data_IF_843301735954
#
_entry.id   IF_843301735954
#
_cell.length_a   1.000
_cell.length_b   1.000
_cell.length_c   1.000
_cell.angle_alpha   90.00
_cell.angle_beta   90.00
_cell.angle_gamma   90.00
#
_symmetry.space_group_name_H-M   'P 1'
#
loop_
_entity.id
_entity.type
_entity.pdbx_description
1 polymer ?
#
# COMPACT_ATOMS: atom_id res chain seq x y z
N UNK A 1 -4.13 18.06 -21.47
CA UNK A 1 -3.99 19.64 -22.40
C UNK A 1 -3.18 19.68 -20.74
N UNK A 2 -2.48 20.87 -20.97
CA UNK A 2 -1.32 21.83 -20.53
C UNK A 2 -2.05 22.51 -19.44
N UNK A 3 -1.87 22.69 -17.90
CA UNK A 3 -2.51 23.79 -17.32
C UNK A 3 -2.08 25.19 -17.48
N UNK A 4 -3.44 25.92 -18.16
CA UNK A 4 -3.24 27.36 -18.77
C UNK A 4 -3.93 28.20 -17.16
N UNK A 5 -3.13 29.89 -17.38
CA UNK A 5 -3.64 30.65 -16.37
C UNK A 5 -5.27 30.53 -15.85
N UNK A 6 -5.56 30.57 -14.75
CA UNK A 6 -6.86 31.10 -14.35
C UNK A 6 -6.76 32.08 -13.53
N UNK A 7 -7.63 33.69 -13.47
CA UNK A 7 -7.82 34.40 -13.15
C UNK A 7 -8.30 34.17 -11.98
N UNK A 8 -9.07 33.01 -11.85
CA UNK A 8 -10.00 33.25 -10.57
C UNK A 8 -9.29 32.18 -9.10
N UNK A 9 -8.28 31.74 -9.74
CA UNK A 9 -7.03 31.16 -9.02
C UNK A 9 -5.81 31.52 -9.48
N UNK A 10 -5.14 32.49 -9.09
CA UNK A 10 -3.84 33.35 -8.94
C UNK A 10 -2.78 32.58 -9.01
N UNK A 11 -1.59 32.67 -9.07
CA UNK A 11 -0.23 31.79 -9.30
C UNK A 11 -0.03 31.68 -7.73
N UNK A 12 -0.19 33.21 -7.09
CA UNK A 12 -0.09 33.43 -5.57
C UNK A 12 -0.90 32.89 -4.79
N UNK A 13 -2.16 32.59 -4.68
CA UNK A 13 -2.97 31.90 -4.47
C UNK A 13 -2.60 30.96 -3.05
N UNK A 14 -1.66 30.57 -3.00
CA UNK A 14 -1.29 29.70 -1.59
C UNK A 14 -0.37 29.81 -1.59
N UNK A 15 0.35 30.11 -0.13
CA UNK A 15 1.98 30.17 0.43
C UNK A 15 2.38 29.00 0.06
N UNK A 16 1.97 28.19 0.45
CA UNK A 16 2.31 26.58 1.00
C UNK A 16 1.33 25.72 0.20
N UNK A 17 2.04 24.45 -0.09
CA UNK A 17 1.14 23.39 -0.71
C UNK A 17 1.26 21.99 0.04
N UNK A 18 0.57 21.49 0.50
CA UNK A 18 1.07 19.96 1.38
C UNK A 18 0.47 18.99 0.30
N UNK A 19 1.18 18.05 0.09
CA UNK A 19 1.58 17.46 -0.94
C UNK A 19 1.26 15.87 -0.46
N UNK A 20 -0.08 15.03 -0.01
CA UNK A 20 -0.21 13.75 0.41
C UNK A 20 0.25 12.55 -0.63
N UNK A 21 0.71 11.54 -0.13
CA UNK A 21 1.31 10.36 -0.92
C UNK A 21 2.37 10.95 -1.77
N UNK A 22 3.11 12.02 -1.69
CA UNK A 22 3.30 12.87 -3.23
C UNK A 22 4.77 11.86 -4.28
N UNK A 23 5.29 11.02 -3.10
CA UNK A 23 5.71 9.73 -4.38
C UNK A 23 5.08 9.46 -5.11
N UNK A 24 3.61 9.49 -5.59
CA UNK A 24 2.51 9.17 -6.65
C UNK A 24 2.16 10.56 -7.62
N UNK A 25 2.37 11.62 -6.39
CA UNK A 25 1.55 13.17 -7.08
C UNK A 25 2.53 13.84 -6.98
N UNK A 26 3.69 13.69 -7.47
CA UNK A 26 4.27 14.65 -8.12
C UNK A 26 4.79 14.46 -9.49
N UNK A 27 3.66 13.94 -10.08
CA UNK A 27 4.40 13.69 -11.64
C UNK A 27 3.53 13.69 -12.77
N UNK A 28 3.16 13.86 -13.67
CA UNK A 28 2.76 14.14 -14.70
C UNK A 28 1.98 15.33 -14.73
N UNK A 29 0.45 14.94 -14.97
CA UNK A 29 -0.79 15.60 -14.65
C UNK A 29 -0.64 16.66 -12.95
N UNK A 30 -0.35 15.65 -11.67
CA UNK A 30 -0.24 17.30 -10.54
C UNK A 30 1.33 17.41 -10.92
N UNK A 31 2.39 17.23 -11.93
CA UNK A 31 3.25 18.12 -11.63
C UNK A 31 3.11 19.31 -12.19
N UNK A 32 2.03 19.55 -13.32
CA UNK A 32 2.04 20.95 -13.79
C UNK A 32 0.88 21.59 -13.03
N UNK A 33 0.35 21.36 -12.17
CA UNK A 33 -0.32 22.03 -11.54
C UNK A 33 0.75 22.44 -10.50
N UNK A 34 1.23 21.70 -10.05
CA UNK A 34 1.94 22.40 -8.51
C UNK A 34 3.08 23.18 -9.25
N UNK A 35 3.94 23.15 -10.54
CA UNK A 35 4.55 24.14 -10.97
C UNK A 35 3.87 25.80 -11.40
N UNK A 36 2.65 25.47 -11.38
CA UNK A 36 1.49 26.84 -11.69
C UNK A 36 1.51 27.42 -10.68
N UNK A 37 1.51 27.18 -9.41
CA UNK A 37 1.76 28.26 -7.95
C UNK A 37 3.14 28.05 -7.86
N UNK A 38 3.48 29.75 -6.95
CA UNK A 38 4.51 30.40 -6.89
C UNK A 38 4.18 29.73 -5.11
N UNK A 39 4.36 28.65 -4.59
CA UNK A 39 4.22 27.98 -3.43
C UNK A 39 5.73 27.29 -2.88
N UNK A 40 5.35 27.09 -1.95
CA UNK A 40 6.15 26.31 -0.57
C UNK A 40 5.55 24.98 -0.96
N UNK A 41 6.36 24.04 -1.24
CA UNK A 41 6.08 22.40 -1.44
C UNK A 41 6.09 21.65 -0.31
N UNK A 42 5.10 21.14 0.34
CA UNK A 42 5.43 20.24 1.67
C UNK A 42 5.23 18.79 1.14
N UNK A 43 6.35 17.73 1.42
CA UNK A 43 6.03 16.33 0.56
C UNK A 43 5.75 15.56 1.79
N UNK A 44 4.03 15.10 2.12
CA UNK A 44 4.27 13.62 2.90
C UNK A 44 4.01 12.81 1.99
N UNK A 45 5.06 11.35 2.75
CA UNK A 45 4.92 9.93 1.90
C UNK A 45 5.57 9.20 3.63
N UNK A 46 5.14 7.69 3.45
CA UNK A 46 5.38 6.68 4.44
C UNK A 46 6.56 5.95 3.19
N UNK A 47 6.90 6.19 1.84
CA UNK A 47 7.47 5.26 1.12
C UNK A 47 8.07 6.44 -0.10
N UNK A 48 9.28 6.97 0.32
CA UNK A 48 9.62 7.68 -0.89
C UNK A 48 10.52 7.13 -1.48
N UNK A 49 10.91 7.30 -2.83
CA UNK A 49 11.56 6.74 -3.66
C UNK A 49 12.92 7.96 -4.40
N UNK A 50 14.11 7.35 -5.10
CA UNK A 50 14.77 8.33 -5.42
C UNK A 50 14.43 9.38 -6.10
N UNK A 51 13.51 9.45 -7.02
CA UNK A 51 12.53 10.15 -7.61
C UNK A 51 11.71 11.95 -6.88
N UNK A 52 11.24 11.11 -5.62
CA UNK A 52 10.58 12.03 -4.78
C UNK A 52 11.95 12.84 -4.32
N UNK A 53 13.07 11.92 -3.69
CA UNK A 53 13.94 12.62 -3.20
C UNK A 53 14.70 13.74 -3.96
N UNK A 54 14.50 13.65 -4.90
CA UNK A 54 15.48 14.50 -6.23
C UNK A 54 14.37 15.80 -6.48
N UNK A 55 12.99 15.38 -6.45
CA UNK A 55 11.88 16.48 -6.56
C UNK A 55 12.04 17.43 -5.67
N UNK A 56 12.25 17.14 -4.52
CA UNK A 56 12.60 17.89 -3.41
C UNK A 56 13.79 18.31 -2.89
N UNK A 57 14.74 18.26 -4.11
CA UNK A 57 16.35 18.46 -3.84
C UNK A 57 17.17 17.87 -2.75
N UNK A 58 16.22 16.57 -2.09
CA UNK A 58 17.03 15.82 -0.82
C UNK A 58 16.98 16.50 0.48
N UNK A 59 15.83 17.35 0.69
CA UNK A 59 15.59 18.28 1.50
C UNK A 59 14.29 17.58 2.40
N UNK A 60 15.34 16.37 3.29
CA UNK A 60 14.29 15.95 4.64
C UNK A 60 14.44 16.66 5.58
N UNK A 61 12.91 16.90 5.83
CA UNK A 61 12.41 18.26 7.17
C UNK A 61 12.57 17.28 8.27
N UNK A 62 11.49 16.04 8.21
CA UNK A 62 11.91 14.95 9.25
C UNK A 62 11.43 13.62 9.06
N UNK A 63 11.86 12.44 9.15
CA UNK A 63 11.78 11.21 9.02
C UNK A 63 11.25 10.53 10.47
N UNK A 64 10.23 9.56 10.28
CA UNK A 64 9.78 8.90 11.38
C UNK A 64 9.52 7.64 11.21
N UNK A 65 9.97 6.66 11.20
CA UNK A 65 10.54 5.42 10.57
C UNK A 65 9.00 4.27 11.52
N UNK A 66 9.22 3.07 11.09
CA UNK A 66 8.53 1.99 11.40
C UNK A 66 8.60 1.78 13.18
N UNK A 67 10.40 1.46 12.71
CA UNK A 67 11.02 0.90 14.50
C UNK A 67 10.47 2.18 15.59
N UNK A 68 10.50 3.24 15.25
CA UNK A 68 9.99 4.52 16.22
C UNK A 68 8.72 4.57 16.46
N UNK A 69 8.01 4.34 15.33
CA UNK A 69 6.93 4.40 15.72
C UNK A 69 5.95 3.03 16.54
N UNK A 70 6.81 2.32 16.61
CA UNK A 70 6.87 0.73 17.59
C UNK A 70 6.96 1.28 18.73
N UNK A 71 8.03 2.03 19.12
CA UNK A 71 9.02 2.06 20.17
C UNK A 71 8.07 3.18 20.57
N UNK A 72 7.49 3.87 20.06
CA UNK A 72 6.50 5.22 20.85
C UNK A 72 5.37 4.42 21.23
N UNK A 73 4.99 3.55 20.92
CA UNK A 73 3.40 3.19 20.97
C UNK A 73 2.25 3.55 19.81
N UNK A 74 2.71 4.16 18.94
CA UNK A 74 1.99 4.44 17.90
C UNK A 74 1.30 3.53 17.14
N UNK A 75 2.54 2.69 16.61
CA UNK A 75 2.11 1.42 15.61
C UNK A 75 2.27 0.08 16.37
N UNK A 76 1.75 -0.77 15.75
CA UNK A 76 2.75 -2.62 16.63
C UNK A 76 3.41 -3.19 15.14
N UNK A 77 4.01 -3.53 15.78
CA UNK A 77 4.94 -4.56 14.83
C UNK A 77 4.36 -5.64 14.05
N UNK A 78 4.83 -6.76 13.12
CA UNK A 78 4.75 -7.69 13.00
C UNK A 78 5.81 -9.12 12.87
N UNK A 79 4.85 -9.57 12.63
CA UNK A 79 5.31 -11.78 12.76
C UNK A 79 5.11 -11.99 11.17
N UNK A 80 6.39 -12.91 10.55
CA UNK A 80 5.95 -13.39 9.56
C UNK A 80 6.02 -14.65 9.66
N UNK A 81 4.89 -15.23 8.82
CA UNK A 81 4.46 -17.21 8.72
C UNK A 81 4.21 -17.29 7.67
N UNK A 82 5.93 -18.32 6.93
CA UNK A 82 5.72 -18.38 6.20
C UNK A 82 5.10 -20.23 5.95
N UNK A 83 4.16 -20.29 4.50
CA UNK A 83 3.72 -21.43 4.38
C UNK A 83 4.78 -21.81 2.99
N UNK A 84 5.45 -22.98 3.38
CA UNK A 84 6.46 -23.32 1.87
C UNK A 84 5.89 -24.50 1.08
N UNK A 85 5.02 -24.30 -0.24
CA UNK A 85 4.66 -25.59 -0.84
C UNK A 85 5.79 -26.58 -1.29
N UNK A 86 6.37 -27.19 -0.81
CA UNK A 86 7.09 -28.31 -1.29
C UNK A 86 6.08 -29.04 -2.56
N UNK A 87 6.44 -29.42 -3.61
CA UNK A 87 6.22 -29.84 -4.50
C UNK A 87 6.68 -31.17 -4.88
N UNK A 88 6.38 -32.17 -4.04
CA UNK A 88 6.92 -33.35 -4.14
C UNK A 88 6.54 -34.02 -5.42
N UNK A 89 7.54 -34.79 -5.91
CA UNK A 89 6.75 -35.98 -7.20
C UNK A 89 5.35 -36.66 -7.06
N UNK A 90 5.15 -36.42 -5.74
CA UNK A 90 4.31 -38.10 -5.27
C UNK A 90 2.99 -36.82 -4.51
N UNK A 91 2.35 -35.67 -4.58
CA UNK A 91 1.56 -35.36 -4.13
C UNK A 91 2.50 -34.38 -3.27
N UNK A 92 1.76 -32.52 -3.02
CA UNK A 92 2.26 -31.52 -2.66
C UNK A 92 2.11 -31.64 -0.83
N UNK A 93 3.62 -32.07 -0.09
CA UNK A 93 3.60 -32.05 1.28
C UNK A 93 3.81 -30.70 1.81
N UNK A 94 2.73 -29.63 2.03
CA UNK A 94 2.94 -28.34 2.73
C UNK A 94 3.81 -28.49 4.22
N UNK A 95 4.98 -27.92 4.08
CA UNK A 95 5.62 -27.36 5.05
C UNK A 95 5.64 -25.95 5.66
N UNK A 96 4.87 -25.30 6.31
CA UNK A 96 4.93 -24.52 7.62
C UNK A 96 6.20 -24.65 7.72
N UNK A 97 6.86 -23.71 7.80
CA UNK A 97 8.25 -23.22 8.26
C UNK A 97 7.62 -22.10 9.37
N UNK A 98 7.91 -21.45 10.52
CA UNK A 98 7.67 -20.13 11.29
C UNK A 98 9.27 -19.58 10.87
N UNK A 99 9.08 -18.90 10.40
CA UNK A 99 10.14 -17.68 10.10
C UNK A 99 9.74 -16.45 10.53
N UNK A 100 10.29 -16.18 12.44
CA UNK A 100 10.10 -14.92 13.01
C UNK A 100 11.04 -14.10 12.61
N UNK A 101 11.03 -13.46 11.68
CA UNK A 101 11.82 -12.40 10.90
C UNK A 101 11.75 -10.91 12.02
N UNK A 102 12.44 -10.93 13.13
CA UNK A 102 12.66 -9.79 14.11
C UNK A 102 14.00 -9.18 13.46
N UNK A 103 13.37 -8.04 12.13
CA UNK A 103 14.33 -7.33 11.41
C UNK A 103 14.86 -6.24 12.11
N UNK A 104 16.83 -6.94 12.24
CA UNK A 104 17.66 -5.49 13.03
C UNK A 104 17.74 -4.04 12.47
N UNK A 105 18.17 -3.16 13.45
CA UNK A 105 18.26 -2.15 13.47
C UNK A 105 18.50 -1.67 12.08
N UNK A 106 18.57 -1.07 10.63
CA UNK A 106 18.80 -0.94 9.52
C UNK A 106 19.60 0.60 9.83
N UNK A 107 20.57 0.74 9.93
CA UNK A 107 20.89 2.22 10.04
C UNK A 107 20.67 3.31 8.64
N UNK A 108 20.14 4.29 9.18
CA UNK A 108 19.82 5.28 8.41
C UNK A 108 20.74 5.05 7.00
N UNK A 109 21.49 5.04 6.78
CA UNK A 109 22.69 4.78 5.51
C UNK A 109 22.70 3.25 4.95
N UNK A 110 22.71 2.57 5.44
CA UNK A 110 22.10 0.91 5.29
C UNK A 110 20.54 0.78 4.26
N UNK A 111 19.93 1.68 5.09
CA UNK A 111 18.31 1.32 4.13
C UNK A 111 18.10 2.47 2.77
N UNK A 112 19.06 3.12 2.85
CA UNK A 112 18.96 4.15 1.52
C UNK A 112 20.15 3.22 0.69
N UNK A 113 20.94 2.49 1.23
CA UNK A 113 21.85 1.71 0.12
C UNK A 113 20.96 0.68 0.01
N UNK A 114 19.89 -0.06 0.96
CA UNK A 114 19.56 -1.17 -0.23
C UNK A 114 17.85 -0.39 -0.87
N UNK A 115 17.61 0.63 -1.14
CA UNK A 115 16.81 1.28 -2.23
C UNK A 115 17.69 1.22 -2.94
N UNK A 116 19.32 1.58 -3.22
CA UNK A 116 20.36 1.43 -4.68
C UNK A 116 20.36 0.22 -5.10
N UNK A 117 20.64 -0.44 -4.68
CA UNK A 117 20.76 -2.54 -5.30
C UNK A 117 20.11 -2.83 -6.11
N UNK A 118 20.27 -3.03 -7.23
CA UNK A 118 19.57 -3.96 -7.96
C UNK A 118 19.92 -5.38 -7.51
N UNK A 119 18.81 -5.91 -6.82
CA UNK A 119 19.48 -7.21 -6.88
C UNK A 119 18.84 -8.13 -7.99
N UNK A 120 19.51 -8.76 -8.99
CA UNK A 120 18.91 -9.62 -10.01
C UNK A 120 19.12 -10.84 -9.44
N UNK A 121 17.49 -11.46 -8.89
CA UNK A 121 16.96 -12.77 -8.37
C UNK A 121 15.82 -12.93 -9.55
N UNK A 122 16.04 -14.15 -9.83
CA UNK A 122 15.69 -14.95 -11.11
C UNK A 122 14.73 -16.34 -10.75
N UNK A 123 13.42 -15.31 -9.67
CA UNK A 123 12.14 -16.33 -9.36
C UNK A 123 10.97 -16.50 -10.11
N UNK A 124 10.57 -16.58 -11.18
CA UNK A 124 9.71 -16.74 -12.58
C UNK A 124 8.56 -17.84 -11.99
N UNK A 125 8.97 -18.95 -11.26
CA UNK A 125 8.26 -20.00 -11.59
C UNK A 125 7.46 -20.43 -10.41
N UNK A 126 7.51 -19.41 -8.84
CA UNK A 126 6.51 -20.00 -8.16
C UNK A 126 5.50 -18.91 -7.92
N UNK A 127 4.88 -17.97 -8.33
CA UNK A 127 3.82 -17.29 -8.88
C UNK A 127 3.15 -17.38 -9.76
N UNK A 128 3.06 -18.44 -10.37
CA UNK A 128 2.13 -19.20 -11.06
C UNK A 128 1.82 -20.68 -10.41
N UNK A 129 1.70 -20.89 -9.32
CA UNK A 129 1.14 -22.28 -9.21
C UNK A 129 0.39 -22.34 -8.09
N UNK A 130 0.32 -20.97 -7.54
CA UNK A 130 -0.48 -20.90 -6.35
C UNK A 130 -1.97 -20.17 -6.74
N UNK A 131 -2.35 -20.02 -8.13
CA UNK A 131 -3.57 -19.94 -8.55
C UNK A 131 -4.62 -21.62 -8.75
N UNK A 132 -3.75 -22.70 -8.85
CA UNK A 132 -4.46 -23.70 -8.57
C UNK A 132 -5.56 -23.91 -7.67
N UNK A 133 -6.70 -24.48 -7.96
CA UNK A 133 -7.68 -24.75 -6.73
C UNK A 133 -7.13 -25.58 -5.93
N UNK A 134 -6.38 -26.62 -5.97
CA UNK A 134 -5.94 -27.30 -5.32
C UNK A 134 -5.02 -27.17 -4.72
N UNK A 135 -4.01 -26.42 -4.55
CA UNK A 135 -3.03 -25.06 -3.79
C UNK A 135 -3.41 -24.30 -2.60
N UNK A 136 -4.69 -23.54 -3.69
CA UNK A 136 -5.36 -22.87 -2.66
C UNK A 136 -6.17 -23.60 -1.46
N UNK A 137 -6.74 -24.53 -1.74
CA UNK A 137 -7.57 -25.18 -0.24
C UNK A 137 -6.18 -25.86 0.22
N UNK A 138 -5.22 -26.26 0.05
CA UNK A 138 -3.58 -26.85 0.83
C UNK A 138 -3.59 -25.07 1.30
N UNK A 139 -3.38 -24.60 0.92
CA UNK A 139 -2.85 -23.15 1.72
C UNK A 139 -4.21 -22.71 2.52
N UNK A 140 -5.12 -22.46 2.21
CA UNK A 140 -6.46 -21.93 3.23
C UNK A 140 -6.33 -23.57 4.49
N UNK A 141 -6.59 -24.27 4.19
CA UNK A 141 -6.44 -25.80 4.98
C UNK A 141 -5.04 -25.41 5.97
N UNK A 142 -3.43 -25.68 5.55
CA UNK A 142 -2.45 -24.92 6.63
C UNK A 142 -2.72 -23.67 7.52
N UNK A 143 -3.15 -22.94 6.77
CA UNK A 143 -3.61 -21.60 7.24
C UNK A 143 -4.62 -22.22 8.89
N UNK A 144 -5.88 -22.20 8.16
CA UNK A 144 -7.21 -22.82 9.27
C UNK A 144 -6.47 -24.01 10.42
N UNK A 145 -5.83 -24.72 10.29
CA UNK A 145 -4.65 -25.53 10.57
C UNK A 145 -3.94 -24.69 12.56
N UNK A 146 -3.21 -23.94 11.58
CA UNK A 146 -2.42 -23.65 12.05
C UNK A 146 -2.54 -22.29 12.72
N UNK A 147 -3.96 -21.81 13.06
CA UNK A 147 -4.68 -20.59 13.16
C UNK A 147 -4.41 -20.61 14.87
N UNK A 148 -4.18 -21.85 16.17
CA UNK A 148 -4.24 -21.90 17.03
C UNK A 148 -2.63 -22.03 17.31
N UNK A 149 -2.00 -21.82 16.57
CA UNK A 149 -0.54 -21.71 16.67
C UNK A 149 0.26 -20.27 16.59
N UNK A 150 -0.35 -19.74 15.64
CA UNK A 150 -0.23 -18.28 14.77
C UNK A 150 -1.60 -16.99 15.75
N UNK A 151 -2.36 -17.57 16.63
CA UNK A 151 -3.58 -16.85 17.05
C UNK A 151 -3.56 -17.35 18.39
N UNK A 152 -2.34 -17.78 19.66
CA UNK A 152 -2.88 -18.59 20.61
C UNK A 152 -4.04 -17.74 21.56
N UNK A 153 -4.86 -18.89 22.36
CA UNK A 153 -6.01 -18.17 22.98
C UNK A 153 -7.22 -17.34 22.24
N UNK A 154 -7.24 -17.79 21.02
CA UNK A 154 -8.38 -17.28 20.04
C UNK A 154 -9.17 -18.48 19.95
N UNK A 155 -10.46 -18.10 19.91
CA UNK A 155 -11.33 -18.95 19.54
C UNK A 155 -11.93 -18.65 17.85
N UNK A 156 -12.05 -17.61 17.76
CA UNK A 156 -12.93 -17.32 16.40
C UNK A 156 -11.14 -16.97 15.57
N UNK A 157 -11.36 -16.85 14.18
CA UNK A 157 -10.17 -16.40 13.13
C UNK A 157 -9.70 -15.01 13.31
N UNK A 158 -9.38 -14.37 13.91
CA UNK A 158 -9.22 -12.61 13.64
C UNK A 158 -9.13 -11.91 12.66
N UNK A 159 -9.29 -10.63 12.13
CA UNK A 159 -9.93 -10.04 11.14
C UNK A 159 -8.68 -10.29 10.26
N UNK A 160 -8.85 -10.96 8.99
CA UNK A 160 -8.07 -11.77 8.37
C UNK A 160 -8.24 -10.72 6.69
N UNK A 161 -7.00 -10.03 5.79
CA UNK A 161 -7.07 -9.64 5.07
C UNK A 161 -6.22 -10.51 4.00
N UNK A 162 -6.99 -11.07 2.53
CA UNK A 162 -6.54 -12.03 1.84
C UNK A 162 -5.65 -11.30 0.27
N UNK A 163 -4.36 -11.36 0.01
CA UNK A 163 -4.14 -10.65 -1.53
C UNK A 163 -4.38 -11.24 -2.64
N UNK A 164 -5.21 -11.08 -3.23
CA UNK A 164 -5.44 -12.29 -4.44
C UNK A 164 -4.99 -12.06 -5.55
N UNK A 165 -4.62 -12.35 -6.54
CA UNK A 165 -3.18 -12.41 -8.44
C UNK A 165 -4.50 -11.40 -9.03
N UNK A 166 -5.72 -11.76 -9.04
CA UNK A 166 -6.82 -11.31 -10.06
C UNK A 166 -8.35 -11.70 -9.22
N UNK A 167 -9.12 -10.95 -10.22
CA UNK A 167 -10.67 -11.06 -9.63
C UNK A 167 -11.21 -12.74 -9.46
N UNK A 168 -10.67 -12.99 -10.75
CA UNK A 168 -11.43 -15.00 -10.68
C UNK A 168 -10.46 -15.29 -9.70
N UNK A 169 -9.42 -15.29 -9.51
CA UNK A 169 -8.31 -15.78 -8.06
C UNK A 169 -9.27 -15.27 -6.73
N UNK A 170 -9.53 -14.14 -6.22
CA UNK A 170 -10.75 -13.62 -5.49
C UNK A 170 -11.46 -14.89 -5.12
N UNK A 171 -12.49 -14.65 -6.37
CA UNK A 171 -13.65 -15.75 -6.14
C UNK A 171 -13.16 -17.34 -6.04
N UNK A 172 -12.56 -17.96 -6.36
CA UNK A 172 -11.70 -19.47 -6.04
C UNK A 172 -11.09 -19.51 -4.65
N UNK A 173 -10.47 -17.95 -4.26
CA UNK A 173 -10.18 -18.67 -2.58
C UNK A 173 -11.59 -18.25 -1.62
N UNK A 174 -12.11 -17.37 -2.28
CA UNK A 174 -13.26 -17.16 -1.60
C UNK A 174 -14.05 -18.59 -1.12
N UNK A 175 -13.88 -19.28 -2.31
CA UNK A 175 -14.92 -20.51 -2.43
C UNK A 175 -14.76 -21.27 -1.72
N UNK A 176 -13.42 -21.77 -1.66
CA UNK A 176 -11.94 -22.72 -1.15
C UNK A 176 -12.40 -22.08 0.84
N UNK A 177 -12.09 -21.04 0.83
CA UNK A 177 -12.24 -20.60 2.47
C UNK A 177 -13.76 -20.87 2.86
N UNK A 178 -14.89 -20.54 2.16
CA UNK A 178 -15.91 -20.95 2.48
C UNK A 178 -16.40 -22.86 2.95
N UNK A 179 -15.52 -23.06 1.82
CA UNK A 179 -15.52 -24.67 2.14
C UNK A 179 -15.01 -25.14 2.97
N UNK A 180 -13.54 -24.97 3.73
CA UNK A 180 -12.58 -25.35 4.23
C UNK A 180 -13.01 -24.75 5.88
N UNK A 181 -13.41 -23.37 5.51
CA UNK A 181 -14.14 -23.46 7.27
C UNK A 181 -15.32 -23.56 7.61
N UNK A 182 -16.22 -24.91 6.85
CA UNK A 182 -17.66 -24.86 7.14
C UNK A 182 -18.77 -23.37 7.05
N UNK A 183 -18.27 -22.21 6.41
CA UNK A 183 -18.75 -20.71 7.13
C UNK A 183 -19.10 -20.28 5.43
N UNK A 184 -20.70 -19.10 5.59
CA UNK A 184 -21.11 -18.74 4.59
C UNK A 184 -20.67 -17.12 4.24
N UNK A 185 -21.13 -16.48 3.39
CA UNK A 185 -21.40 -15.13 3.15
C UNK A 185 -20.90 -14.34 3.86
N UNK A 186 -21.49 -14.65 5.24
CA UNK A 186 -21.59 -13.62 6.44
C UNK A 186 -19.72 -13.28 6.81
N UNK A 187 -19.37 -14.72 6.65
CA UNK A 187 -18.16 -15.03 6.99
C UNK A 187 -16.62 -14.77 5.99
N UNK A 188 -16.77 -14.97 4.71
CA UNK A 188 -16.03 -14.17 3.82
C UNK A 188 -16.16 -13.89 2.45
N UNK A 189 -16.05 -12.23 2.19
CA UNK A 189 -16.59 -11.50 1.08
C UNK A 189 -15.42 -10.80 0.57
N UNK A 190 -15.71 -10.90 -0.65
CA UNK A 190 -14.78 -9.92 -1.77
C UNK A 190 -14.63 -8.29 -1.22
N UNK A 191 -13.89 -7.78 -1.43
CA UNK A 191 -13.70 -6.21 -1.82
C UNK A 191 -13.41 -5.99 -2.57
N UNK A 192 -14.06 -5.82 -3.40
CA UNK A 192 -14.04 -4.96 -4.88
C UNK A 192 -14.63 -3.58 -5.05
N UNK A 193 -14.31 -2.60 -5.97
CA UNK A 193 -14.71 -1.17 -6.00
C UNK A 193 -15.97 -1.66 -6.91
N UNK A 194 -16.54 -2.46 -7.43
CA UNK A 194 -17.40 -2.91 -8.87
C UNK A 194 -18.89 -4.11 -8.24
N UNK A 195 -18.68 -4.07 -6.95
CA UNK A 195 -19.79 -4.71 -6.40
C UNK A 195 -21.34 -3.94 -6.50
N UNK A 196 -22.13 -4.40 -6.97
CA UNK A 196 -23.70 -3.77 -6.67
C UNK A 196 -23.95 -3.57 -4.61
N UNK A 197 -23.10 -4.28 -3.70
CA UNK A 197 -23.07 -3.49 -2.45
C UNK A 197 -22.69 -2.44 -2.45
N UNK A 198 -22.32 -1.66 -1.72
CA UNK A 198 -21.67 -0.19 -1.52
C UNK A 198 -20.47 -0.83 -0.57
N UNK A 199 -19.30 -0.90 -1.28
CA UNK A 199 -18.29 -0.96 -0.73
C UNK A 199 -18.01 -0.70 0.51
N UNK A 200 -17.89 0.89 0.40
CA UNK A 200 -18.03 1.68 2.27
C UNK A 200 -18.89 1.01 3.42
N UNK A 201 -19.93 0.48 3.22
CA UNK A 201 -20.78 -0.28 3.50
C UNK A 201 -19.96 -1.49 4.28
N UNK A 202 -19.64 -2.48 3.06
CA UNK A 202 -19.21 -3.71 3.47
C UNK A 202 -17.58 -3.39 4.20
N UNK A 203 -16.61 -2.04 4.33
CA UNK A 203 -15.38 -2.00 4.99
C UNK A 203 -15.89 -1.85 6.52
N UNK A 204 -17.28 -1.08 6.57
CA UNK A 204 -17.42 -0.21 7.84
C UNK A 204 -17.95 -1.80 8.53
N UNK A 205 -18.59 -2.50 7.95
CA UNK A 205 -18.70 -3.81 8.84
C UNK A 205 -17.76 -4.51 9.16
N UNK A 206 -16.22 -4.56 8.09
CA UNK A 206 -15.39 -5.65 8.37
C UNK A 206 -14.58 -5.02 9.64
N UNK A 207 -14.77 -3.71 9.76
CA UNK A 207 -14.15 -2.62 10.64
C UNK A 207 -14.87 -2.55 11.94
N UNK A 208 -16.27 -2.79 12.67
CA UNK A 208 -17.16 -2.83 13.30
C UNK A 208 -17.80 -3.81 13.83
N UNK A 209 -17.96 -4.53 12.84
CA UNK A 209 -18.79 -5.79 13.13
C UNK A 209 -18.11 -6.59 13.34
N UNK A 210 -18.40 -7.92 14.27
CA UNK A 210 -18.21 -9.24 14.45
C UNK A 210 -17.40 -10.26 12.97
N UNK A 211 -18.62 -10.06 12.23
CA UNK A 211 -18.41 -10.59 10.54
C UNK A 211 -18.20 -9.50 9.75
N UNK A 212 -17.62 -9.09 8.39
CA UNK A 212 -17.36 -11.07 8.30
C UNK A 212 -15.31 -11.01 8.82
N UNK A 213 -15.06 -12.15 8.52
CA UNK A 213 -14.08 -12.69 9.64
C UNK A 213 -12.25 -12.27 8.23
N UNK A 214 -13.15 -12.75 7.09
CA UNK A 214 -11.94 -12.88 6.01
C UNK A 214 -12.62 -11.73 4.84
N UNK A 215 -11.42 -10.77 4.51
CA UNK A 215 -11.72 -10.49 3.20
C UNK A 215 -10.80 -10.38 2.42
N UNK A 216 -11.37 -10.88 0.94
CA UNK A 216 -10.56 -10.63 -0.26
C UNK A 216 -10.09 -9.76 -0.81
N UNK A 217 -9.44 -9.53 -1.50
CA UNK A 217 -8.98 -8.33 -2.46
C UNK A 217 -7.93 -8.21 -3.63
N UNK A 218 -8.11 -7.78 -4.32
CA UNK A 218 -7.03 -8.16 -5.96
C UNK A 218 -5.89 -7.02 -5.30
N UNK A 219 -6.87 -5.41 -5.17
CA UNK A 219 -6.26 -4.10 -5.10
C UNK A 219 -6.28 -3.73 -3.67
N UNK A 220 -5.41 -2.72 -3.00
CA UNK A 220 -5.52 -2.02 -1.89
C UNK A 220 -6.81 -1.79 -1.80
N UNK A 221 -7.94 -1.88 -0.73
CA UNK A 221 -8.96 -1.08 -0.27
C UNK A 221 -8.44 0.31 -0.15
N UNK A 222 -9.04 0.91 -0.95
CA UNK A 222 -9.07 2.23 -0.78
C UNK A 222 -8.42 3.51 -0.04
N UNK A 223 -6.96 4.14 -0.44
CA UNK A 223 -6.50 4.77 0.73
C UNK A 223 -7.50 5.54 1.14
N UNK A 224 -7.75 5.34 2.82
CA UNK A 224 -8.53 6.15 3.46
C UNK A 224 -9.34 5.15 4.29
N UNK A 225 -9.30 3.81 3.69
CA UNK A 225 -9.88 3.22 4.91
C UNK A 225 -9.66 2.65 5.53
N UNK A 226 -8.90 2.87 6.75
CA UNK A 226 -8.16 2.20 8.05
C UNK A 226 -9.44 1.18 8.69
N UNK A 227 -8.80 0.26 8.85
CA UNK A 227 -9.56 -1.04 9.65
C UNK A 227 -8.80 -1.19 10.89
N UNK A 228 -8.34 -0.79 11.66
CA UNK A 228 -7.54 -0.69 12.90
C UNK A 228 -7.30 -2.64 13.51
N UNK A 229 -8.92 -2.94 13.62
CA UNK A 229 -9.37 -4.09 14.50
C UNK A 229 -7.93 -5.46 13.37
N UNK A 230 -7.55 -4.93 12.32
CA UNK A 230 -7.11 -6.21 10.95
C UNK A 230 -5.77 -6.91 11.79
N UNK A 231 -6.00 -8.16 11.89
CA UNK A 231 -4.93 -9.16 13.07
C UNK A 231 -3.68 -9.84 12.20
N UNK A 232 -4.59 -10.17 10.45
CA UNK A 232 -3.92 -10.78 9.86
C UNK A 232 -4.07 -10.62 8.16
N UNK A 233 -2.78 -10.49 7.33
CA UNK A 233 -2.36 -10.43 6.17
C UNK A 233 -1.60 -11.48 5.32
N UNK A 234 -2.90 -12.14 4.75
CA UNK A 234 -2.26 -13.00 3.90
C UNK A 234 -2.40 -12.73 2.45
N UNK A 235 -1.33 -13.02 1.86
CA UNK A 235 -0.51 -12.66 0.69
C UNK A 235 -0.81 -14.22 -0.20
N UNK A 236 -1.43 -14.11 -1.54
CA UNK A 236 -1.55 -15.34 -2.12
C UNK A 236 -1.33 -14.84 -3.51
N UNK A 237 -0.59 -13.98 -3.83
CA UNK A 237 0.01 -12.89 -4.67
C UNK A 237 1.61 -12.93 -4.41
N UNK A 238 2.41 -13.10 -5.22
CA UNK A 238 4.05 -11.90 -5.14
C UNK A 238 3.28 -10.34 -5.79
N UNK A 239 4.09 -9.05 -4.49
CA UNK A 239 3.97 -8.24 -5.03
C UNK A 239 5.32 -7.42 -5.72
N UNK A 240 5.33 -6.83 -7.05
CA UNK A 240 6.53 -6.48 -7.33
C UNK A 240 7.31 -4.58 -7.12
N UNK A 241 6.53 -4.47 -6.66
CA UNK A 241 6.66 -2.88 -5.79
C UNK A 241 6.98 -2.90 -4.67
N UNK A 242 7.76 -2.50 -4.01
CA UNK A 242 8.00 -2.39 -2.79
C UNK A 242 7.35 -1.23 -1.78
N UNK A 243 6.92 0.29 -2.46
CA UNK A 243 6.02 0.70 -2.31
C UNK A 243 4.83 0.16 -1.54
N UNK A 244 3.69 -0.56 -2.58
CA UNK A 244 2.66 -1.52 -2.75
C UNK A 244 2.80 -2.60 -1.55
N UNK A 245 4.06 -2.65 -1.37
CA UNK A 245 3.81 -4.11 -0.10
C UNK A 245 4.51 -3.23 0.74
N UNK A 246 4.90 -2.51 0.97
CA UNK A 246 4.66 -1.75 2.47
C UNK A 246 3.45 -0.88 2.52
N UNK A 247 2.48 -0.29 1.13
CA UNK A 247 1.15 0.35 1.88
C UNK A 247 0.24 -1.02 2.29
N UNK A 248 0.47 -2.47 1.59
CA UNK A 248 -0.11 -3.42 1.93
C UNK A 248 -0.41 -4.04 3.54
N UNK A 249 1.52 -3.48 3.63
CA UNK A 249 1.96 -3.94 5.61
C UNK A 249 1.28 -3.02 6.60
N UNK A 250 1.42 -1.22 5.37
CA UNK A 250 0.93 -0.42 6.63
C UNK A 250 -0.69 -0.44 7.40
N UNK A 251 -1.70 -1.23 6.75
CA UNK A 251 -2.79 -1.95 6.83
C UNK A 251 -2.68 -2.21 8.47
N UNK A 252 -2.01 -3.40 8.67
CA UNK A 252 -1.83 -3.90 9.96
C UNK A 252 -1.51 -2.91 11.05
N UNK A 253 -0.31 -2.21 10.77
CA UNK A 253 0.10 -1.65 11.55
C UNK A 253 -0.26 -0.33 13.02
N UNK A 254 -1.78 -0.39 12.30
CA UNK A 254 -2.05 0.61 13.92
C UNK A 254 -2.35 -0.27 15.06
N UNK A 255 -2.61 0.68 15.47
CA UNK A 255 -2.46 0.33 17.33
C UNK A 255 -4.25 0.06 17.52
N UNK A 256 -4.35 -0.58 18.33
CA UNK A 256 -6.35 -0.88 18.98
C UNK A 256 -5.92 -1.42 20.20
N UNK A 257 -6.96 -0.47 20.97
CA UNK A 257 -7.52 -0.31 22.34
C UNK A 257 -7.74 -2.03 22.73
N UNK A 258 -7.53 -2.52 23.77
CA UNK A 258 -8.24 -4.10 24.37
C UNK A 258 -9.80 -4.17 24.03
N UNK A 259 -10.06 -2.92 25.10
CA UNK A 259 -11.50 -3.10 25.19
C UNK A 259 -12.46 -2.53 23.68
N UNK A 260 -12.09 -2.16 22.68
CA UNK A 260 -12.65 -2.02 21.10
C UNK A 260 -12.07 -2.86 20.06
N UNK A 261 -11.14 -3.60 20.51
CA UNK A 261 -10.64 -5.16 20.09
C UNK A 261 -11.95 -5.95 20.50
N UNK A 262 -12.25 -5.96 21.27
CA UNK A 262 -12.98 -7.17 22.00
C UNK A 262 -14.75 -7.04 21.47
N UNK A 263 -14.66 -5.73 21.11
CA UNK A 263 -16.33 -5.61 20.69
C UNK A 263 -16.26 -6.20 19.06
N UNK A 264 -15.10 -6.77 18.84
CA UNK A 264 -15.26 -7.34 17.51
C UNK A 264 -14.42 -8.75 17.38
N UNK A 265 -13.43 -8.44 18.24
CA UNK A 265 -12.52 -9.63 18.59
C UNK A 265 -13.51 -10.13 19.63
N UNK A 266 -14.13 -10.85 20.36
CA UNK A 266 -15.12 -11.51 21.90
C UNK A 266 -13.80 -12.15 23.00
N UNK A 267 -12.95 -12.95 22.19
CA UNK A 267 -11.72 -13.85 22.57
C UNK A 267 -10.25 -13.21 22.89
N UNK A 268 -10.56 -12.09 22.47
CA UNK A 268 -9.53 -11.54 22.66
C UNK A 268 -8.95 -10.94 24.16
N UNK A 269 -8.00 -11.34 24.98
CA UNK A 269 -7.06 -11.27 26.19
C UNK A 269 -6.18 -9.92 26.38
N UNK A 270 -6.05 -9.33 25.03
CA UNK A 270 -5.03 -8.24 24.82
C UNK A 270 -5.38 -7.06 24.41
N UNK A 271 -5.04 -5.92 23.93
CA UNK A 271 -5.06 -4.79 23.10
C UNK A 271 -4.31 -5.80 21.93
N UNK A 272 -4.01 -4.86 21.26
CA UNK A 272 -3.41 -5.70 19.18
C UNK A 272 -1.74 -5.34 19.77
N UNK A 273 -1.04 -6.40 19.95
CA UNK A 273 0.07 -6.31 19.74
C UNK A 273 1.18 -6.09 18.99
N UNK A 274 0.73 -7.05 17.80
CA UNK A 274 1.66 -7.34 16.60
C UNK A 274 0.13 -7.76 15.55
N UNK A 275 0.55 -7.56 14.38
CA UNK A 275 -0.04 -8.17 13.38
C UNK A 275 0.58 -9.46 12.40
N UNK A 276 0.10 -10.65 11.96
CA UNK A 276 0.72 -11.34 11.18
C UNK A 276 0.71 -11.45 9.91
N UNK A 277 1.79 -11.51 9.04
CA UNK A 277 1.69 -11.80 7.52
C UNK A 277 1.95 -13.13 7.24
N UNK A 278 0.95 -13.88 6.88
CA UNK A 278 1.27 -15.28 6.36
C UNK A 278 1.09 -15.11 4.74
N UNK A 279 2.83 -16.06 4.63
CA UNK A 279 3.27 -15.65 3.05
C UNK A 279 3.22 -16.85 2.49
N UNK A 280 2.18 -16.94 1.69
CA UNK A 280 1.95 -18.48 0.88
C UNK A 280 3.17 -18.36 -0.36
N UNK A 281 3.87 -17.32 -0.83
CA UNK A 281 4.31 -17.32 -2.15
C UNK A 281 6.06 -16.74 -2.45
N UNK A 282 6.42 -16.48 -0.86
CA UNK A 282 7.52 -16.12 -0.65
C UNK A 282 7.45 -14.39 -1.06
N UNK A 283 6.37 -13.48 -1.01
CA UNK A 283 6.37 -12.20 -1.17
C UNK A 283 7.50 -11.39 -0.13
N UNK A 284 7.18 -11.70 0.63
CA UNK A 284 8.57 -11.27 1.76
C UNK A 284 10.07 -12.05 1.80
N UNK A 285 10.45 -12.51 1.09
CA UNK A 285 11.44 -12.89 0.09
C UNK A 285 11.94 -12.37 -0.88
N UNK A 286 10.84 -11.78 -1.71
CA UNK A 286 11.32 -11.48 -2.91
C UNK A 286 11.32 -10.26 -3.50
N UNK A 287 12.59 -10.21 -4.01
CA UNK A 287 13.10 -8.93 -4.69
C UNK A 287 12.19 -7.80 -4.75
N UNK A 288 11.78 -6.78 -4.51
CA UNK A 288 10.95 -5.66 -4.76
C UNK A 288 11.57 -4.61 -5.72
N UNK A 289 11.46 -4.58 -6.83
CA UNK A 289 11.12 -3.18 -7.54
C UNK A 289 10.93 -1.73 -7.11
N UNK A 290 11.52 -1.08 -7.33
CA UNK A 290 10.95 1.02 -7.19
C UNK A 290 9.66 0.76 -8.32
N UNK A 291 8.78 1.34 -7.67
CA UNK A 291 7.70 1.82 -8.64
C UNK A 291 7.87 2.23 -9.81
N UNK A 292 8.05 1.67 -10.89
CA UNK A 292 8.19 2.85 -12.42
C UNK A 292 6.56 2.96 -12.31
N UNK A 293 6.54 4.06 -12.63
CA UNK A 293 4.89 4.46 -13.08
C UNK A 293 4.61 3.69 -14.24
N UNK A 294 3.34 2.88 -13.79
CA UNK A 294 2.75 2.96 -15.77
C UNK A 294 3.23 3.87 -16.50
N UNK A 295 4.10 3.84 -17.59
CA UNK A 295 3.95 4.65 -19.23
C UNK A 295 2.63 4.35 -19.77
N UNK A 296 1.67 4.51 -19.28
CA UNK A 296 0.59 4.55 -20.63
C UNK A 296 1.09 5.04 -21.55
N UNK A 297 1.75 4.17 -22.26
CA UNK A 297 1.80 4.23 -23.61
C UNK A 297 0.62 4.78 -24.36
N UNK A 298 0.47 6.55 -24.57
CA UNK A 298 -0.49 6.25 -25.30
C UNK A 298 -0.43 6.10 -27.28
N UNK A 299 -1.47 5.39 -27.42
CA UNK A 299 -0.93 4.93 -28.80
C UNK A 299 -1.00 6.57 -29.94
N UNK A 300 0.16 7.34 -29.90
CA UNK A 300 0.50 8.42 -30.70
C UNK A 300 0.09 8.25 -31.86
N UNK A 301 -0.78 9.04 -32.68
CA UNK A 301 -0.80 8.93 -34.27
C UNK A 301 0.19 9.58 -34.93
N UNK A 302 1.19 8.95 -36.26
CA UNK A 302 2.40 9.47 -36.22
C UNK A 302 1.96 10.68 -37.00
N UNK A 303 1.07 11.68 -37.39
CA UNK A 303 0.80 12.83 -37.51
C UNK A 303 1.47 13.81 -36.27
N UNK A 304 0.75 13.38 -35.21
CA UNK A 304 1.51 14.14 -34.02
C UNK A 304 2.77 14.23 -33.86
N UNK A 305 3.52 12.96 -33.86
CA UNK A 305 4.91 12.48 -34.07
C UNK A 305 5.50 13.97 -35.04
N UNK A 306 5.45 14.13 -36.52
CA UNK A 306 5.39 15.15 -37.25
C UNK A 306 5.32 16.01 -36.59
N UNK A 307 4.71 17.11 -36.00
CA UNK A 307 4.30 17.89 -35.56
C UNK A 307 5.25 18.40 -33.95
N UNK A 308 5.63 17.21 -33.69
CA UNK A 308 6.48 17.52 -31.98
C UNK A 308 8.06 17.68 -32.91
N UNK A 309 8.22 17.45 -34.05
CA UNK A 309 9.83 17.55 -34.21
C UNK A 309 10.02 19.07 -35.22
N UNK A 310 8.87 20.06 -35.26
CA UNK A 310 8.80 21.00 -36.10
C UNK A 310 9.03 22.66 -34.84
N UNK A 311 8.41 21.89 -33.60
CA UNK A 311 8.80 22.75 -32.50
C UNK A 311 9.92 22.73 -31.73
N UNK A 312 10.46 21.78 -32.04
CA UNK A 312 12.00 21.85 -30.95
C UNK A 312 13.02 22.75 -31.27
N UNK A 313 12.90 23.50 -32.70
CA UNK A 313 13.70 24.55 -33.42
C UNK A 313 13.83 25.37 -32.28
N UNK A 314 13.05 26.54 -31.66
CA UNK A 314 13.27 27.80 -31.75
C UNK A 314 12.91 28.24 -29.99
N UNK A 315 13.85 27.54 -29.11
CA UNK A 315 13.50 28.25 -27.55
C UNK A 315 14.41 27.68 -26.95
N UNK A 316 15.45 28.42 -26.85
CA UNK A 316 16.47 28.45 -26.06
C UNK A 316 16.74 30.26 -25.85
N UNK A 317 17.19 30.50 -24.65
CA UNK A 317 17.91 31.74 -23.47
C UNK A 317 16.43 32.85 -22.77
N UNK A 318 16.88 32.81 -21.55
CA UNK A 318 17.61 33.01 -20.84
C UNK A 318 17.27 33.08 -19.04
N UNK A 319 18.19 32.80 -18.25
CA UNK A 319 18.61 33.81 -17.02
C UNK A 319 17.66 33.76 -15.62
N UNK A 320 17.69 32.95 -14.22
CA UNK A 320 19.05 33.32 -13.30
C UNK A 320 18.60 33.96 -12.57
N UNK A 321 19.00 34.13 -10.69
CA UNK A 321 18.91 34.87 -9.28
C UNK A 321 17.29 35.33 -8.60
N UNK A 322 17.53 35.22 -7.09
CA UNK A 322 18.70 34.69 -6.26
C UNK A 322 17.12 34.91 -4.65
N UNK A 323 17.97 33.86 -4.00
CA UNK A 323 17.44 33.39 -2.53
C UNK A 323 17.49 34.41 -1.45
N UNK A 324 16.49 34.73 -0.28
CA UNK A 324 16.87 34.64 0.61
C UNK A 324 16.43 33.41 2.13
N UNK A 325 17.38 33.12 2.67
CA UNK A 325 16.65 32.31 3.89
C UNK A 325 15.75 32.86 4.71
N UNK A 326 14.62 32.15 5.21
CA UNK A 326 13.92 32.66 6.53
C UNK A 326 13.72 31.37 7.85
N UNK A 327 13.50 31.69 8.85
CA UNK A 327 14.09 30.95 9.98
C UNK A 327 12.79 29.97 10.56
N UNK A 328 13.07 28.81 10.75
CA UNK A 328 12.36 27.48 10.92
C UNK A 328 11.61 27.75 12.33
N UNK A 329 11.05 28.57 12.83
CA UNK A 329 10.11 28.18 14.46
C UNK A 329 9.01 28.74 15.07
N UNK A 330 8.45 29.15 13.36
CA UNK A 330 6.73 30.12 13.84
C UNK A 330 5.54 29.09 13.42
N UNK A 331 5.99 28.00 12.19
CA UNK A 331 4.47 27.90 11.35
C UNK A 331 3.79 26.18 12.24
N UNK A 332 3.67 26.28 13.38
CA UNK A 332 3.47 24.95 13.46
C UNK A 332 1.75 24.66 14.30
N UNK A 333 0.78 25.77 13.86
CA UNK A 333 -0.43 26.21 14.32
C UNK A 333 -1.65 26.50 13.27
N UNK A 334 -1.45 26.48 12.42
CA UNK A 334 -2.67 26.16 11.50
C UNK A 334 -2.24 25.50 9.92
N UNK A 335 -2.15 24.41 9.95
CA UNK A 335 -2.70 24.18 8.69
C UNK A 335 -3.47 22.49 8.57
N UNK A 336 -4.87 22.20 8.76
CA UNK A 336 -5.57 21.25 8.54
C UNK A 336 -6.63 21.42 7.54
N UNK A 337 -6.37 21.66 6.13
CA UNK A 337 -7.04 22.15 5.03
C UNK A 337 -6.93 20.23 4.11
N UNK A 338 -7.87 19.65 4.26
CA UNK A 338 -7.48 18.16 3.55
C UNK A 338 -7.80 18.63 1.95
N UNK A 339 -6.78 18.20 1.45
CA UNK A 339 -7.01 18.64 -0.25
C UNK A 339 -8.08 17.59 -1.00
N UNK A 340 -9.12 17.94 -1.30
CA UNK A 340 -10.02 17.62 -1.86
C UNK A 340 -10.06 18.75 -2.91
N UNK A 341 -9.00 18.93 -4.07
CA UNK A 341 -9.65 19.92 -4.87
C UNK A 341 -10.50 17.89 -6.04
N UNK A 342 -11.95 18.55 -6.03
CA UNK A 342 -12.79 17.79 -6.82
C UNK A 342 -12.64 18.30 -8.40
N UNK A 343 -12.22 17.61 -8.94
CA UNK A 343 -12.24 17.41 -10.35
C UNK A 343 -13.66 18.44 -11.09
N UNK A 344 -14.66 18.74 -10.59
CA UNK A 344 -15.61 19.49 -10.99
C UNK A 344 -15.67 20.90 -11.31
N UNK A 345 -14.46 21.66 -10.60
CA UNK A 345 -14.30 23.38 -10.49
C UNK A 345 -12.68 23.44 -12.00
N UNK A 346 -12.58 22.89 -12.61
CA UNK A 346 -11.61 23.20 -13.97
C UNK A 346 -12.48 22.55 -15.35
N UNK A 347 -13.64 22.54 -15.29
CA UNK A 347 -14.25 22.38 -16.82
C UNK A 347 -14.22 23.72 -17.62
N UNK A 348 -12.58 23.71 -18.14
CA UNK A 348 -12.57 24.86 -19.32
C UNK A 348 -13.18 24.20 -20.56
N UNK A 349 -14.27 24.86 -20.78
CA UNK A 349 -14.36 25.18 -22.24
C UNK A 349 -13.11 25.06 -23.39
#
# INVERSE_FOLDING_TARGET
MPVVYNAQIPIEEFDFIVIDECHRSIYKLWQQVLDYFDAFLIGLTATPDKRTFGFFHENIVSEYSHEEAVADGVNVGYEVYSIETEISQYGAKLKAKEYVDKREKLSRKRRWAQLDEEVAYTKKDLDRDVVNPSQIRNIIRTFKNKLPEIFPGREEVPKTLIFAKSDSHADDIIQIVREEFNEGNYFCKKVTYKTEEDPKSLLAQFRNAYNPRIAVTVDMISTGTDVKPLECLLFMRDVKSKNYFEQMKGRGTRTFGFDDLRKVTPSTVSAKTHFVIVDAVGVTKSVKTDSRPLEAVPQIDYRTLLYIKTMTVKQHKSEIHDTPRVNTNKILKNCYFRCKISYQTLNIT
#
